data_IF_325538088381
#
_entry.id   IF_325538088381
#
_cell.length_a   1.000
_cell.length_b   1.000
_cell.length_c   1.000
_cell.angle_alpha   90.00
_cell.angle_beta   90.00
_cell.angle_gamma   90.00
#
_symmetry.space_group_name_H-M   'P 1'
#
loop_
_entity.id
_entity.type
_entity.pdbx_description
1 polymer ?
#
# COMPACT_ATOMS: atom_id res chain seq x y z
N UNK A 1 9.35 -9.11 9.37
CA UNK A 1 10.09 -9.58 8.35
C UNK A 1 9.94 -11.10 8.44
N UNK A 2 9.59 -12.18 7.66
CA UNK A 2 9.52 -13.63 7.31
C UNK A 2 11.04 -14.22 7.65
N UNK A 3 11.89 -13.41 7.42
CA UNK A 3 12.92 -14.30 7.48
C UNK A 3 13.37 -13.95 9.07
N UNK A 4 13.16 -13.31 9.44
CA UNK A 4 13.27 -12.96 11.21
C UNK A 4 12.62 -13.99 11.38
N UNK A 5 10.81 -14.13 11.35
CA UNK A 5 9.93 -15.35 12.43
C UNK A 5 10.64 -17.07 11.59
N UNK A 6 11.23 -16.87 10.22
CA UNK A 6 12.29 -18.17 10.31
C UNK A 6 13.29 -18.36 11.06
N UNK A 7 13.84 -17.25 11.50
CA UNK A 7 15.52 -18.00 11.86
C UNK A 7 14.61 -17.87 13.86
N UNK A 8 14.21 -17.17 13.84
CA UNK A 8 13.76 -17.17 15.65
C UNK A 8 12.96 -18.25 15.31
N UNK A 9 11.79 -19.05 14.60
CA UNK A 9 11.49 -20.26 14.93
C UNK A 9 12.35 -21.12 15.14
N UNK A 10 13.34 -21.22 14.10
CA UNK A 10 14.70 -22.22 13.65
C UNK A 10 15.14 -22.16 15.11
N UNK A 11 15.55 -21.31 15.90
CA UNK A 11 16.72 -21.51 16.80
C UNK A 11 15.68 -21.97 18.23
N UNK A 12 14.67 -21.57 17.94
CA UNK A 12 13.74 -21.93 19.35
C UNK A 12 13.05 -23.85 19.28
N UNK A 13 13.19 -23.80 18.02
CA UNK A 13 12.59 -25.15 17.79
C UNK A 13 13.34 -25.89 16.31
N UNK A 14 14.36 -26.23 17.22
CA UNK A 14 15.01 -26.75 15.56
C UNK A 14 14.65 -28.10 14.90
N UNK A 15 13.50 -28.57 15.39
CA UNK A 15 12.63 -29.89 14.57
C UNK A 15 11.33 -29.21 13.37
N UNK A 16 11.19 -27.79 13.90
CA UNK A 16 10.32 -26.50 12.89
C UNK A 16 11.64 -25.96 11.60
N UNK A 17 10.63 -25.67 10.93
CA UNK A 17 11.02 -25.11 9.92
C UNK A 17 10.03 -24.33 8.89
N UNK A 18 9.92 -23.26 8.75
CA UNK A 18 9.28 -22.42 8.24
C UNK A 18 9.17 -21.84 6.54
N UNK A 19 8.13 -22.01 5.86
CA UNK A 19 8.39 -21.06 4.88
C UNK A 19 7.24 -20.54 4.03
N UNK A 20 7.90 -19.71 3.49
CA UNK A 20 6.89 -18.38 3.16
C UNK A 20 6.70 -18.68 1.29
N UNK A 21 5.53 -18.98 0.95
CA UNK A 21 4.89 -18.86 -0.68
C UNK A 21 3.76 -18.08 -0.88
N UNK A 22 4.18 -17.38 -2.24
CA UNK A 22 3.12 -16.66 -2.88
C UNK A 22 2.20 -18.00 -3.11
N UNK A 23 0.65 -18.02 -3.17
CA UNK A 23 -0.28 -18.77 -3.14
C UNK A 23 -0.11 -18.80 -4.44
N UNK A 24 0.08 -20.17 -5.19
CA UNK A 24 -0.58 -20.58 -6.35
C UNK A 24 -1.33 -21.70 -6.45
N UNK A 25 -2.22 -21.71 -5.48
CA UNK A 25 -3.03 -22.67 -5.84
C UNK A 25 -4.77 -22.93 -6.17
N UNK A 26 -4.53 -23.98 -7.31
CA UNK A 26 -5.47 -23.96 -8.33
C UNK A 26 -6.95 -23.91 -7.63
N UNK A 27 -7.68 -22.90 -7.79
CA UNK A 27 -9.20 -22.82 -7.10
C UNK A 27 -9.93 -24.66 -7.41
N UNK A 28 -10.09 -25.20 -6.03
CA UNK A 28 -10.97 -26.10 -6.17
C UNK A 28 -10.54 -27.24 -4.79
N UNK A 29 -8.90 -27.06 -3.92
CA UNK A 29 -8.48 -27.98 -2.80
C UNK A 29 -9.12 -26.95 -1.83
N UNK A 30 -10.73 -27.52 -1.05
CA UNK A 30 -10.95 -27.72 0.23
C UNK A 30 -10.24 -29.12 0.73
N UNK A 31 -10.26 -28.26 2.34
CA UNK A 31 -9.53 -28.94 3.49
C UNK A 31 -7.83 -28.15 3.13
N UNK A 32 -7.32 -28.43 4.63
CA UNK A 32 -6.08 -28.16 5.03
C UNK A 32 -5.26 -29.42 4.51
N UNK A 33 -4.41 -29.66 3.62
CA UNK A 33 -3.75 -30.17 2.82
C UNK A 33 -2.69 -30.92 4.06
N UNK A 34 -3.17 -31.38 5.15
CA UNK A 34 -1.58 -32.04 5.63
C UNK A 34 -1.35 -33.20 4.84
N UNK A 35 -0.16 -32.97 3.61
CA UNK A 35 0.91 -33.28 3.22
C UNK A 35 1.87 -34.41 4.41
N UNK A 36 1.19 -35.39 4.52
CA UNK A 36 1.78 -36.17 5.43
C UNK A 36 3.29 -37.17 4.76
N UNK A 37 4.26 -36.14 4.57
CA UNK A 37 5.78 -37.55 4.37
C UNK A 37 5.76 -38.37 5.86
N UNK A 38 6.90 -39.68 5.62
CA UNK A 38 6.86 -40.23 6.78
C UNK A 38 7.51 -40.00 7.82
N UNK A 39 8.54 -38.93 7.86
CA UNK A 39 9.26 -38.09 8.64
C UNK A 39 8.55 -36.63 8.89
N UNK A 40 7.73 -35.96 8.16
CA UNK A 40 6.95 -34.75 8.73
C UNK A 40 5.36 -34.49 8.41
N UNK A 41 5.03 -33.27 9.00
CA UNK A 41 3.75 -32.93 9.43
C UNK A 41 3.97 -31.55 9.01
N UNK A 42 2.94 -31.17 7.86
CA UNK A 42 3.09 -29.52 7.25
C UNK A 42 1.90 -29.09 7.59
N UNK A 43 1.80 -28.07 8.43
CA UNK A 43 0.61 -27.42 8.36
C UNK A 43 0.60 -25.69 7.70
N UNK A 44 -0.09 -25.92 6.86
CA UNK A 44 -0.59 -24.26 6.03
C UNK A 44 -1.28 -23.22 6.82
N UNK A 45 -0.95 -21.72 6.75
CA UNK A 45 -1.64 -21.09 7.36
C UNK A 45 -1.34 -20.07 6.10
N UNK A 46 -2.72 -19.97 5.81
CA UNK A 46 -2.69 -18.76 4.19
C UNK A 46 -3.88 -17.14 5.20
N UNK A 47 -3.69 -16.40 4.45
CA UNK A 47 -4.65 -15.53 4.29
C UNK A 47 -4.35 -14.42 3.41
N UNK A 48 -5.38 -13.92 3.15
CA UNK A 48 -5.44 -12.65 0.86
C UNK A 48 -4.36 -13.84 0.44
N UNK A 49 -4.42 -15.03 0.04
CA UNK A 49 -3.36 -15.38 -0.99
C UNK A 49 -2.05 -15.51 -0.86
N UNK A 50 -1.45 -15.10 0.31
CA UNK A 50 -0.54 -15.59 0.95
C UNK A 50 -0.14 -16.40 2.00
N UNK A 51 0.85 -17.51 2.30
CA UNK A 51 0.66 -18.48 3.00
C UNK A 51 1.80 -18.83 3.57
N UNK A 52 1.88 -19.27 4.95
CA UNK A 52 3.17 -19.73 5.31
C UNK A 52 3.22 -21.03 5.67
N UNK A 53 4.00 -22.33 5.36
CA UNK A 53 3.99 -23.79 5.54
C UNK A 53 5.02 -23.68 7.12
N UNK A 54 4.54 -24.21 7.71
CA UNK A 54 5.15 -24.93 9.10
C UNK A 54 5.69 -26.44 8.63
N UNK A 55 6.64 -26.67 8.41
CA UNK A 55 6.94 -28.16 8.64
C UNK A 55 7.42 -28.57 10.01
N UNK A 56 6.82 -29.45 10.66
CA UNK A 56 7.22 -30.42 12.22
C UNK A 56 7.58 -32.06 11.46
N UNK A 57 8.38 -32.50 12.41
CA UNK A 57 9.36 -33.59 12.81
C UNK A 57 7.92 -34.31 13.10
N UNK A 58 7.51 -35.46 12.89
CA UNK A 58 6.33 -36.45 13.66
C UNK A 58 6.28 -36.49 14.81
N UNK A 59 7.96 -37.10 15.61
CA UNK A 59 7.84 -37.04 16.46
C UNK A 59 7.76 -36.16 17.92
N UNK A 60 7.31 -34.88 17.23
CA UNK A 60 7.54 -33.70 18.16
C UNK A 60 6.26 -33.31 18.53
N UNK A 61 5.64 -32.90 19.55
CA UNK A 61 4.49 -32.17 19.68
C UNK A 61 4.56 -30.16 19.45
N UNK A 62 3.71 -30.01 18.44
CA UNK A 62 4.14 -28.57 18.45
C UNK A 62 3.30 -27.72 19.52
N UNK A 63 4.10 -26.86 19.86
CA UNK A 63 3.88 -26.07 20.82
C UNK A 63 1.97 -25.31 20.75
N UNK A 64 1.31 -25.61 21.56
CA UNK A 64 -0.41 -25.41 21.14
C UNK A 64 -0.81 -24.07 20.99
N UNK A 65 0.23 -22.91 20.81
CA UNK A 65 -0.47 -21.87 19.89
C UNK A 65 0.66 -21.22 19.18
N UNK A 66 1.57 -21.96 18.36
CA UNK A 66 2.34 -21.84 17.51
C UNK A 66 1.64 -21.21 16.15
N UNK A 67 0.58 -22.18 15.55
CA UNK A 67 -0.07 -21.85 14.80
C UNK A 67 -0.75 -20.54 14.70
N UNK A 68 -1.52 -20.37 15.80
CA UNK A 68 -1.99 -19.02 15.66
C UNK A 68 -1.23 -17.60 15.94
N UNK A 69 -0.20 -17.43 16.87
CA UNK A 69 0.60 -16.79 16.74
C UNK A 69 1.63 -16.65 15.34
N UNK A 70 1.42 -17.27 14.44
CA UNK A 70 2.23 -17.25 13.12
C UNK A 70 1.07 -16.62 12.54
N UNK A 71 -0.12 -17.22 12.54
CA UNK A 71 -1.53 -16.54 11.58
C UNK A 71 -1.98 -15.26 12.01
N UNK A 72 -1.30 -14.66 13.76
CA UNK A 72 -1.28 -13.23 13.44
C UNK A 72 -0.32 -12.35 13.38
N UNK A 73 0.83 -13.41 12.99
CA UNK A 73 2.22 -12.45 12.23
C UNK A 73 1.53 -12.03 11.11
N UNK A 74 0.99 -13.04 10.23
CA UNK A 74 0.97 -12.62 8.84
C UNK A 74 -0.17 -12.21 8.83
N UNK A 75 -1.30 -12.08 9.20
CA UNK A 75 -2.00 -10.64 8.93
C UNK A 75 -1.49 -9.39 8.95
N UNK A 76 -0.78 -8.92 10.58
CA UNK A 76 0.06 -7.99 11.19
C UNK A 76 0.36 -7.82 10.08
N UNK A 77 1.90 -8.55 8.90
CA UNK A 77 2.47 -8.20 8.09
C UNK A 77 1.61 -7.76 6.95
N UNK A 78 0.33 -7.85 6.44
CA UNK A 78 -0.49 -7.95 5.46
C UNK A 78 -0.78 -6.41 5.39
N UNK A 79 -1.43 -5.57 7.01
CA UNK A 79 -1.91 -4.57 7.42
C UNK A 79 -1.08 -3.64 6.78
N UNK A 80 0.46 -4.02 7.62
CA UNK A 80 1.39 -3.15 7.17
C UNK A 80 1.85 -2.84 5.89
N UNK A 81 1.88 -3.70 5.01
CA UNK A 81 2.31 -3.91 3.56
C UNK A 81 0.61 -2.76 3.05
N UNK A 82 -0.32 -2.71 3.41
CA UNK A 82 -1.28 -2.50 2.90
C UNK A 82 -1.10 -1.10 2.92
N UNK A 83 -1.12 -0.73 4.20
CA UNK A 83 -0.41 0.72 5.06
C UNK A 83 0.54 1.37 4.07
N UNK A 84 1.78 0.62 3.79
CA UNK A 84 2.90 1.23 2.90
C UNK A 84 2.70 1.90 1.85
N UNK A 85 1.86 0.70 1.14
CA UNK A 85 1.34 1.21 -0.03
C UNK A 85 0.69 1.99 -0.31
N UNK A 86 -0.48 2.56 0.47
CA UNK A 86 -1.16 3.63 0.55
C UNK A 86 -0.65 5.20 1.05
N UNK A 87 0.66 4.76 2.12
CA UNK A 87 1.69 5.64 2.44
C UNK A 87 2.61 5.92 0.72
N UNK A 88 3.03 4.91 0.42
CA UNK A 88 3.55 5.22 -0.95
C UNK A 88 3.20 6.20 -2.27
N UNK A 89 1.82 5.84 -2.24
CA UNK A 89 0.68 6.07 -3.07
C UNK A 89 0.24 7.45 -2.76
N UNK A 90 0.44 8.09 -1.38
CA UNK A 90 0.03 9.56 -1.24
C UNK A 90 1.49 10.26 -1.57
N UNK A 91 2.55 9.46 -1.26
CA UNK A 91 3.89 10.34 -1.69
C UNK A 91 4.19 10.86 -2.74
N UNK A 92 4.11 9.63 -4.16
CA UNK A 92 3.65 10.13 -5.74
C UNK A 92 3.06 11.41 -5.95
N UNK A 93 1.61 10.93 -4.99
CA UNK A 93 0.43 12.29 -5.36
C UNK A 93 0.79 13.29 -5.27
N UNK A 94 1.83 13.71 -3.88
CA UNK A 94 2.75 15.20 -3.15
C UNK A 94 3.35 15.24 -4.49
N UNK A 95 4.07 14.46 -4.82
CA UNK A 95 5.59 14.62 -5.60
C UNK A 95 5.15 15.59 -6.88
N UNK A 96 4.12 14.63 -7.53
CA UNK A 96 3.82 14.98 -9.02
C UNK A 96 3.00 16.20 -8.84
N UNK A 97 1.62 16.75 -7.52
CA UNK A 97 1.53 17.89 -6.81
C UNK A 97 2.56 19.17 -7.16
N UNK A 98 3.48 18.70 -5.97
CA UNK A 98 4.47 19.91 -6.44
C UNK A 98 5.40 19.79 -7.64
N UNK A 99 5.67 19.06 -8.27
CA UNK A 99 6.19 19.01 -9.74
C UNK A 99 4.89 20.03 -10.65
N UNK A 100 3.78 19.74 -10.53
CA UNK A 100 2.78 20.48 -10.78
C UNK A 100 2.94 21.77 -10.59
N UNK A 101 2.88 22.25 -9.16
CA UNK A 101 3.15 23.31 -8.62
C UNK A 101 4.44 24.28 -9.06
N UNK A 102 5.41 23.38 -9.27
CA UNK A 102 6.88 23.66 -9.90
C UNK A 102 6.81 24.56 -11.67
N UNK A 103 5.96 23.25 -12.17
CA UNK A 103 5.94 24.06 -13.24
C UNK A 103 4.83 24.86 -13.71
N UNK A 104 4.00 25.40 -12.81
CA UNK A 104 3.27 26.15 -13.09
C UNK A 104 3.97 27.38 -12.46
N UNK A 105 4.49 28.20 -13.21
CA UNK A 105 4.92 29.68 -13.08
C UNK A 105 3.53 30.32 -12.87
N UNK A 106 3.28 30.26 -11.51
CA UNK A 106 2.72 31.38 -11.31
C UNK A 106 2.25 32.17 -11.53
N UNK A 107 3.60 33.10 -11.13
CA UNK A 107 3.81 34.42 -12.16
C UNK A 107 3.74 34.88 -13.10
N UNK A 108 4.04 33.74 -14.34
CA UNK A 108 3.84 33.84 -15.73
C UNK A 108 2.33 33.69 -16.11
N UNK A 109 1.21 32.77 -15.39
CA UNK A 109 0.18 32.74 -15.78
C UNK A 109 -0.53 33.93 -14.90
N UNK A 110 -0.16 34.45 -13.87
CA UNK A 110 -1.07 35.59 -13.57
C UNK A 110 -0.65 37.11 -14.46
N UNK A 111 0.60 37.12 -14.69
CA UNK A 111 1.37 37.92 -15.61
C UNK A 111 0.47 38.15 -17.10
N UNK A 112 -0.11 36.71 -17.78
CA UNK A 112 -0.60 36.72 -18.80
C UNK A 112 -1.80 36.77 -18.96
N UNK A 113 -2.74 36.73 -17.37
CA UNK A 113 -4.21 36.96 -17.17
C UNK A 113 -4.22 38.84 -17.32
N UNK A 114 -3.25 39.19 -16.65
CA UNK A 114 -3.14 40.90 -16.17
C UNK A 114 -3.32 41.46 -17.76
N UNK A 115 -2.16 40.91 -18.53
CA UNK A 115 -2.23 41.44 -20.08
C UNK A 115 -3.16 41.29 -20.72
N UNK A 116 -3.75 40.18 -20.70
CA UNK A 116 -5.11 39.91 -21.60
C UNK A 116 -6.22 40.62 -21.07
N UNK A 117 -5.98 41.07 -19.68
CA UNK A 117 -7.17 41.95 -18.87
C UNK A 117 -7.05 43.31 -19.76
N UNK A 118 -6.04 43.30 -19.40
CA UNK A 118 -5.28 45.23 -20.29
C UNK A 118 -5.59 45.47 -22.01
N UNK A 119 -5.05 44.10 -22.22
CA UNK A 119 -5.79 44.03 -23.75
C UNK A 119 -7.39 44.82 -24.32
N UNK A 120 -7.73 43.88 -23.29
CA UNK A 120 -9.32 43.98 -23.50
C UNK A 120 -10.18 45.34 -22.95
N UNK A 121 -9.57 45.48 -21.65
CA UNK A 121 -10.25 46.92 -21.11
C UNK A 121 -8.80 47.53 -20.61
N UNK A 122 -8.35 48.48 -21.50
CA UNK A 122 -7.12 49.11 -21.34
C UNK A 122 -7.36 50.81 -20.32
N UNK A 123 -8.56 50.97 -20.14
CA UNK A 123 -9.36 52.21 -19.15
C UNK A 123 -9.17 51.59 -17.95
N UNK A 124 -9.29 50.42 -17.39
CA UNK A 124 -9.24 50.38 -15.98
C UNK A 124 -7.60 49.95 -15.58
N UNK A 125 -7.53 50.20 -13.97
CA UNK A 125 -6.33 49.97 -13.17
C UNK A 125 -6.72 48.69 -12.96
N UNK A 126 -5.39 47.93 -13.10
CA UNK A 126 -5.56 46.52 -12.15
C UNK A 126 -4.38 46.21 -11.28
N UNK A 127 -5.01 45.61 -10.15
CA UNK A 127 -4.03 45.39 -8.97
C UNK A 127 -4.06 44.01 -8.21
N UNK A 128 -3.19 42.91 -8.81
CA UNK A 128 -2.95 41.83 -8.49
C UNK A 128 -2.37 41.02 -7.05
N UNK A 129 -3.11 41.07 -6.51
CA UNK A 129 -3.70 40.25 -4.82
C UNK A 129 -3.17 39.10 -4.76
N UNK A 130 -2.16 38.24 -3.97
CA UNK A 130 -2.18 37.00 -3.67
C UNK A 130 -2.36 37.04 -2.54
N UNK A 131 -3.19 35.94 -2.09
CA UNK A 131 -3.17 35.84 -0.71
C UNK A 131 -2.69 34.16 -0.79
N UNK A 132 -2.34 33.99 0.04
CA UNK A 132 -1.95 32.12 0.75
C UNK A 132 -2.25 32.23 1.48
N UNK A 133 -3.87 31.02 1.55
CA UNK A 133 -4.78 30.65 2.49
C UNK A 133 -4.02 29.15 3.20
N UNK A 134 -2.89 30.09 4.45
CA UNK A 134 -2.38 29.02 4.99
C UNK A 134 -3.23 28.79 6.07
N UNK A 135 -4.09 28.09 6.36
CA UNK A 135 -5.03 28.00 7.45
C UNK A 135 -6.64 28.31 7.92
N UNK A 136 -7.26 28.05 6.66
CA UNK A 136 -8.50 27.74 6.92
C UNK A 136 -8.94 26.08 5.82
N UNK A 137 -9.42 25.13 6.14
CA UNK A 137 -9.95 24.41 5.33
C UNK A 137 -11.51 24.58 4.82
N UNK A 138 -11.20 25.74 4.75
CA UNK A 138 -12.85 26.32 3.95
C UNK A 138 -13.41 24.61 2.78
N UNK A 139 -14.23 24.07 2.87
CA UNK A 139 -14.67 22.88 1.88
C UNK A 139 -15.02 23.65 0.57
N UNK A 140 -13.70 24.06 -0.39
CA UNK A 140 -13.82 24.11 -1.67
C UNK A 140 -14.72 23.04 -2.60
N UNK A 141 -15.51 23.25 -3.23
CA UNK A 141 -16.15 22.14 -3.58
C UNK A 141 -15.28 21.58 -4.92
N UNK A 142 -14.77 20.32 -4.77
CA UNK A 142 -13.72 19.83 -5.60
C UNK A 142 -14.85 19.42 -6.67
N UNK A 143 -14.72 20.43 -7.68
CA UNK A 143 -15.59 19.29 -8.99
C UNK A 143 -14.45 18.66 -9.76
N UNK A 144 -15.26 17.19 -9.47
CA UNK A 144 -14.88 16.01 -10.38
C UNK A 144 -14.41 16.30 -11.50
N UNK A 145 -13.19 16.45 -12.34
CA UNK A 145 -13.04 16.22 -13.55
C UNK A 145 -12.85 14.77 -14.36
N UNK A 146 -14.28 14.26 -14.26
CA UNK A 146 -14.52 13.21 -15.01
C UNK A 146 -13.74 13.05 -16.50
N UNK A 147 -12.36 12.23 -16.66
CA UNK A 147 -11.62 12.27 -17.89
C UNK A 147 -12.34 10.65 -18.17
N UNK A 148 -13.43 10.22 -18.71
CA UNK A 148 -13.88 9.74 -19.28
C UNK A 148 -14.91 10.57 -20.48
N UNK A 149 -13.94 10.93 -21.21
CA UNK A 149 -14.75 11.75 -22.41
C UNK A 149 -13.54 11.73 -23.38
N UNK A 150 -12.53 10.97 -24.17
CA UNK A 150 -12.13 11.01 -25.37
C UNK A 150 -12.44 9.65 -25.54
N UNK A 151 -13.80 9.37 -26.02
CA UNK A 151 -13.64 8.12 -26.87
C UNK A 151 -13.94 9.02 -28.10
N UNK A 152 -12.65 8.61 -28.61
CA UNK A 152 -12.71 8.69 -30.33
C UNK A 152 -13.56 7.41 -30.88
#
# INVERSE_FOLDING_TARGET
>A
SVAWLKAAAESFFSFISLSLRPSSRPQGANDQISRVNDYYIIITIEENSKYIELSCQKNHKLPERLAESIHLFLVHCLELDALFRDELKKTKIYEKTELLHELMDQEQVLKTMLESLRSVFPFLTYCLFLSYDEDQYINLPAIELDVQSEST
#
